data_IF_386434708570
#
_entry.id   IF_386434708570
#
_cell.length_a   1.000
_cell.length_b   1.000
_cell.length_c   1.000
_cell.angle_alpha   90.00
_cell.angle_beta   90.00
_cell.angle_gamma   90.00
#
_symmetry.space_group_name_H-M   'P 1'
#
loop_
_entity.id
_entity.type
_entity.pdbx_description
1 polymer ?
#
# COMPACT_ATOMS: atom_id res chain seq x y z
N UNK A 1 -24.12 2.14 11.37
CA UNK A 1 -23.48 2.86 10.34
C UNK A 1 -24.91 2.42 9.32
N UNK A 2 -25.64 4.27 9.05
CA UNK A 2 -26.88 3.35 7.90
C UNK A 2 -26.24 3.03 6.33
N UNK A 3 -27.29 1.84 6.04
CA UNK A 3 -26.32 1.38 4.72
C UNK A 3 -26.27 2.32 3.70
N UNK A 4 -26.82 3.74 3.28
CA UNK A 4 -26.49 4.43 2.19
C UNK A 4 -25.15 5.20 2.21
N UNK A 5 -24.59 5.30 3.50
CA UNK A 5 -23.16 6.47 4.22
C UNK A 5 -22.10 5.42 3.69
N UNK A 6 -22.79 3.92 3.70
CA UNK A 6 -21.01 3.30 3.18
C UNK A 6 -21.09 2.93 1.61
N UNK A 7 -22.29 3.44 0.63
CA UNK A 7 -22.59 3.28 -0.75
C UNK A 7 -21.89 4.56 -1.05
N UNK A 8 -22.28 6.07 -0.48
CA UNK A 8 -21.53 7.06 -0.76
C UNK A 8 -20.34 7.11 -0.87
N UNK A 9 -19.42 6.78 0.62
CA UNK A 9 -18.16 6.24 0.82
C UNK A 9 -17.35 6.04 -0.42
N UNK A 10 -18.17 4.94 -0.50
CA UNK A 10 -16.86 3.90 -1.39
C UNK A 10 -17.26 4.36 -2.87
N UNK A 11 -18.32 5.55 -3.48
CA UNK A 11 -18.61 5.70 -4.49
C UNK A 11 -17.16 7.18 -4.66
N UNK A 12 -17.21 7.92 -3.60
CA UNK A 12 -16.23 8.89 -3.73
C UNK A 12 -14.75 8.51 -3.47
N UNK A 13 -14.59 7.39 -2.60
CA UNK A 13 -13.57 6.74 -2.54
C UNK A 13 -13.17 6.09 -4.08
N UNK A 14 -13.46 5.72 -4.66
CA UNK A 14 -13.63 5.12 -6.27
C UNK A 14 -13.15 6.52 -7.36
N UNK A 15 -13.88 7.19 -7.12
CA UNK A 15 -13.69 9.02 -7.56
C UNK A 15 -11.85 9.31 -7.58
N UNK A 16 -11.88 8.86 -6.45
CA UNK A 16 -10.32 9.30 -6.17
C UNK A 16 -9.06 7.94 -6.41
N UNK A 17 -9.67 6.99 -6.43
CA UNK A 17 -9.20 5.99 -6.65
C UNK A 17 -8.57 5.83 -8.10
N UNK A 18 -9.37 6.02 -9.00
CA UNK A 18 -9.34 5.46 -10.56
C UNK A 18 -8.28 6.35 -11.16
N UNK A 19 -7.97 8.01 -10.95
CA UNK A 19 -6.97 8.51 -11.72
C UNK A 19 -5.42 8.42 -10.85
N UNK A 20 -5.65 7.87 -9.33
CA UNK A 20 -4.56 7.54 -8.97
C UNK A 20 -3.87 6.18 -9.46
N UNK A 21 -4.91 5.34 -9.23
CA UNK A 21 -4.42 3.87 -9.77
C UNK A 21 -3.91 4.09 -11.42
N UNK A 22 -4.42 4.80 -12.04
CA UNK A 22 -3.88 4.97 -13.52
C UNK A 22 -3.04 5.54 -13.80
N UNK A 23 -1.92 6.62 -13.15
CA UNK A 23 -1.01 7.05 -12.95
C UNK A 23 -0.36 6.28 -12.27
N UNK A 24 -0.59 5.45 -11.36
CA UNK A 24 0.63 4.15 -10.83
C UNK A 24 0.84 3.11 -12.43
N UNK A 25 -0.20 2.47 -12.53
CA UNK A 25 -0.30 1.94 -13.97
C UNK A 25 0.90 2.23 -14.97
N UNK A 26 0.47 4.23 -15.18
CA UNK A 26 1.29 4.02 -16.25
C UNK A 26 2.86 4.29 -16.20
N UNK A 27 3.46 4.25 -14.90
CA UNK A 27 4.45 4.11 -14.03
C UNK A 27 5.32 2.98 -13.75
N UNK A 28 4.22 1.86 -13.83
CA UNK A 28 5.16 0.72 -13.67
C UNK A 28 5.04 0.42 -11.75
N UNK A 29 3.94 1.28 -11.32
CA UNK A 29 3.99 0.84 -9.87
C UNK A 29 3.27 -0.27 -9.50
N UNK A 30 3.71 -1.30 -9.21
CA UNK A 30 2.93 -2.78 -8.55
C UNK A 30 1.84 -2.63 -7.85
N UNK A 31 0.40 -3.20 -7.78
CA UNK A 31 -0.48 -2.81 -6.76
C UNK A 31 0.06 -4.06 -5.58
N UNK A 32 0.66 -4.18 -5.16
CA UNK A 32 1.15 -5.04 -4.25
C UNK A 32 1.93 -3.92 -3.66
N UNK A 33 2.47 -2.96 -3.98
CA UNK A 33 3.32 -1.77 -3.53
C UNK A 33 2.34 -0.82 -2.40
N UNK A 34 1.41 -0.63 -3.70
CA UNK A 34 -0.10 0.04 -3.23
C UNK A 34 -0.37 -0.09 -2.03
N UNK A 35 -0.96 -1.34 -2.01
CA UNK A 35 -2.15 -2.19 -0.84
C UNK A 35 -0.78 -2.10 0.79
N UNK A 36 0.46 -1.72 0.17
CA UNK A 36 1.50 -2.17 0.93
C UNK A 36 1.82 -0.65 2.12
N UNK A 37 1.46 0.51 1.12
CA UNK A 37 1.04 1.49 1.48
C UNK A 37 0.29 1.93 2.44
N UNK A 38 -1.33 1.43 1.87
CA UNK A 38 -2.40 1.65 2.66
C UNK A 38 -2.40 0.83 3.66
N UNK A 39 -1.99 0.28 3.78
CA UNK A 39 -1.76 -0.84 5.01
C UNK A 39 -1.63 -0.36 6.48
N UNK A 40 -0.01 -0.18 5.67
CA UNK A 40 0.55 1.29 6.68
C UNK A 40 0.41 2.29 7.25
N UNK A 41 -0.28 3.22 6.16
CA UNK A 41 -1.60 4.38 6.74
C UNK A 41 -2.64 4.11 7.36
N UNK A 42 -3.13 2.74 7.37
CA UNK A 42 -4.31 2.06 8.41
C UNK A 42 -3.66 2.41 10.05
N UNK A 43 -2.28 1.20 9.98
CA UNK A 43 -1.53 0.83 10.97
C UNK A 43 -1.44 2.71 11.60
N UNK A 44 -1.24 3.34 10.97
CA UNK A 44 -0.69 4.80 11.27
C UNK A 44 -1.37 5.52 12.03
N UNK A 45 -2.58 6.26 11.23
CA UNK A 45 -3.60 6.05 11.60
C UNK A 45 -4.71 6.09 13.35
N UNK A 46 -4.47 4.24 12.57
CA UNK A 46 -5.03 3.79 14.11
C UNK A 46 -4.25 3.74 15.12
N UNK A 47 -2.63 3.68 15.21
CA UNK A 47 -1.87 4.16 16.12
C UNK A 47 -2.29 5.39 16.58
N UNK A 48 -2.09 6.82 15.83
CA UNK A 48 -2.33 8.15 16.67
C UNK A 48 -3.42 8.45 16.80
N UNK A 49 -5.33 8.34 16.16
CA UNK A 49 -6.29 8.49 16.36
C UNK A 49 -7.25 7.63 17.30
N UNK A 50 -6.99 6.08 16.93
CA UNK A 50 -7.86 5.29 18.40
C UNK A 50 -7.23 5.34 19.36
N UNK A 51 -6.49 6.10 20.14
CA UNK A 51 -5.52 5.56 21.73
C UNK A 51 -7.33 5.60 22.26
N UNK A 52 -6.88 5.23 23.27
CA UNK A 52 -7.02 5.47 24.69
C UNK A 52 -6.91 5.97 26.00
N UNK A 53 -7.51 6.94 26.67
CA UNK A 53 -7.13 7.78 27.90
C UNK A 53 -5.44 8.48 26.96
N UNK A 54 -5.57 8.82 26.60
CA UNK A 54 -4.67 10.08 26.18
C UNK A 54 -3.07 8.70 25.37
N UNK A 55 -3.56 7.70 25.84
CA UNK A 55 -2.06 6.96 25.19
C UNK A 55 -2.49 6.22 23.84
N UNK A 56 -1.07 5.76 23.30
CA UNK A 56 -1.11 5.20 21.40
C UNK A 56 -2.12 3.69 21.75
N UNK A 57 -3.05 3.52 20.37
CA UNK A 57 -3.01 2.43 20.69
C UNK A 57 -2.43 1.35 21.09
N UNK A 58 -2.76 -0.19 21.14
CA UNK A 58 -1.61 -1.29 21.24
C UNK A 58 -2.33 -1.32 20.13
N UNK A 59 -0.50 -2.45 19.76
CA UNK A 59 -1.02 -3.43 18.63
C UNK A 59 -2.35 -4.12 18.79
N UNK A 60 -2.79 -5.06 19.68
CA UNK A 60 -3.49 -5.64 19.81
C UNK A 60 -5.04 -4.66 19.07
N UNK A 61 -5.30 -3.93 19.25
CA UNK A 61 -6.54 -2.92 18.91
C UNK A 61 -6.40 -2.25 17.69
N UNK A 62 -5.22 -1.78 17.05
CA UNK A 62 -5.07 -1.51 16.16
C UNK A 62 -5.11 -2.49 14.96
N UNK A 63 -4.88 -4.02 15.64
CA UNK A 63 -5.18 -5.42 14.65
C UNK A 63 -7.06 -5.08 14.44
N UNK A 64 -7.46 -5.46 15.71
CA UNK A 64 -8.80 -5.14 15.58
C UNK A 64 -9.81 -3.77 14.98
N UNK A 65 -9.11 -2.81 14.82
CA UNK A 65 -9.71 -1.76 13.93
C UNK A 65 -9.35 -1.95 12.49
N UNK A 66 -8.17 -2.12 12.20
CA UNK A 66 -7.91 -2.32 11.24
C UNK A 66 -8.37 -3.51 10.07
N UNK A 67 -8.45 -4.91 11.04
CA UNK A 67 -8.81 -5.91 10.41
C UNK A 67 -7.30 -6.61 9.78
N UNK A 68 -6.14 -6.01 10.39
CA UNK A 68 -4.84 -6.79 9.93
C UNK A 68 -4.39 -7.72 11.20
N UNK A 69 -3.51 -8.64 10.42
CA UNK A 69 -3.01 -9.61 11.80
C UNK A 69 -2.04 -8.79 12.95
N UNK A 70 -1.84 -9.18 14.00
CA UNK A 70 -1.16 -8.50 15.10
C UNK A 70 0.19 -8.78 14.44
N UNK A 71 1.11 -9.42 13.87
CA UNK A 71 2.25 -9.89 13.25
C UNK A 71 2.55 -8.79 12.12
N UNK A 72 1.45 -8.45 11.32
CA UNK A 72 1.64 -7.42 10.00
C UNK A 72 1.91 -5.94 11.08
N UNK A 73 0.65 -5.81 11.74
CA UNK A 73 1.15 -4.67 12.33
C UNK A 73 2.43 -4.10 13.32
N UNK A 74 2.85 -5.48 13.43
CA UNK A 74 3.97 -5.09 14.85
C UNK A 74 5.08 -4.80 13.69
N UNK A 75 5.24 -5.63 12.45
CA UNK A 75 6.14 -5.31 11.33
C UNK A 75 5.94 -3.92 10.59
N UNK A 76 4.69 -3.33 10.45
CA UNK A 76 4.63 -2.42 10.12
C UNK A 76 5.10 -1.00 10.85
N UNK A 77 4.54 -1.27 12.56
CA UNK A 77 5.05 -0.54 13.34
C UNK A 77 6.61 -0.48 13.60
N UNK A 78 7.40 -1.81 13.95
CA UNK A 78 8.79 -1.87 13.82
C UNK A 78 10.01 -1.21 12.95
N UNK A 79 9.46 -1.29 11.32
CA UNK A 79 10.21 -0.96 10.24
C UNK A 79 9.75 0.10 9.20
N UNK A 80 9.70 1.10 9.94
CA UNK A 80 9.24 2.66 8.81
C UNK A 80 10.31 2.65 8.23
N UNK A 81 11.77 2.19 8.05
CA UNK A 81 12.89 2.27 7.66
C UNK A 81 12.63 1.78 6.11
N UNK A 82 12.21 0.57 5.76
CA UNK A 82 11.90 0.28 4.48
C UNK A 82 11.47 1.20 3.34
N UNK A 83 11.35 2.66 3.64
CA UNK A 83 10.89 3.86 3.28
C UNK A 83 11.34 3.89 1.87
N UNK A 84 12.94 4.23 2.00
CA UNK A 84 13.55 4.74 0.81
C UNK A 84 14.29 3.71 -0.28
N UNK A 85 13.45 2.70 -0.10
CA UNK A 85 13.77 1.89 -1.69
C UNK A 85 12.85 2.27 -2.04
N UNK A 86 13.09 3.61 -3.24
CA UNK A 86 12.15 3.94 -4.33
C UNK A 86 12.96 2.67 -5.44
N UNK A 87 12.17 2.24 -6.63
CA UNK A 87 11.56 0.86 -6.33
C UNK A 87 12.13 0.07 -7.49
N UNK A 88 13.56 -0.41 -7.62
CA UNK A 88 14.30 -1.36 -8.86
C UNK A 88 13.42 -2.37 -8.85
N UNK A 89 13.06 -2.56 -7.16
CA UNK A 89 11.88 -3.99 -7.32
C UNK A 89 10.89 -4.27 -7.49
N UNK A 90 10.04 -3.02 -7.30
CA UNK A 90 8.23 -2.67 -7.32
C UNK A 90 7.97 -2.22 -8.37
N UNK A 91 8.63 -2.54 -10.02
CA UNK A 91 8.13 -2.69 -11.23
C UNK A 91 7.38 -4.30 -11.59
N UNK A 92 6.56 -3.95 -11.96
CA UNK A 92 5.45 -5.01 -12.47
C UNK A 92 6.49 -6.20 -13.30
N UNK A 93 7.00 -7.38 -12.16
CA UNK A 93 7.44 -8.49 -12.59
C UNK A 93 7.81 -8.74 -14.10
N UNK A 94 6.47 -8.54 -14.95
CA UNK A 94 7.02 -8.71 -16.47
C UNK A 94 7.40 -7.18 -17.11
N UNK A 95 7.55 -6.53 -16.64
CA UNK A 95 8.16 -5.18 -17.13
C UNK A 95 9.65 -5.23 -16.62
N UNK A 96 10.10 -6.16 -15.89
CA UNK A 96 11.67 -6.05 -15.62
C UNK A 96 11.95 -7.17 -16.13
N UNK A 97 11.11 -8.07 -16.41
CA UNK A 97 11.48 -9.45 -17.81
C UNK A 97 11.65 -8.66 -19.08
N UNK A 98 10.69 -8.08 -19.70
CA UNK A 98 10.84 -7.71 -21.12
C UNK A 98 12.19 -6.44 -20.79
N UNK A 99 12.25 -5.63 -19.67
CA UNK A 99 13.34 -4.84 -19.67
C UNK A 99 14.96 -5.56 -19.82
N UNK A 100 14.52 -6.45 -19.16
CA UNK A 100 15.34 -7.23 -19.26
C UNK A 100 16.36 -8.17 -20.19
N UNK A 101 15.50 -8.42 -21.51
CA UNK A 101 15.12 -8.79 -22.53
C UNK A 101 15.92 -7.76 -23.37
N UNK A 102 15.43 -6.39 -23.35
CA UNK A 102 15.39 -6.01 -24.29
C UNK A 102 16.65 -4.79 -24.63
N UNK A 103 17.21 -5.33 -22.85
CA UNK A 103 18.86 -4.64 -23.10
C UNK A 103 20.07 -5.56 -22.68
N UNK A 104 19.52 -7.34 -22.87
CA UNK A 104 20.83 -7.84 -23.31
C UNK A 104 20.53 -8.06 -24.60
N UNK A 105 21.97 -8.24 -24.67
CA UNK A 105 22.69 -8.08 -26.10
C UNK A 105 22.93 -9.25 -26.87
N UNK A 106 22.00 -10.34 -26.06
CA UNK A 106 22.26 -11.83 -26.34
C UNK A 106 20.58 -12.10 -26.84
N UNK A 107 19.67 -11.10 -26.70
CA UNK A 107 18.11 -11.28 -27.57
C UNK A 107 18.15 -9.62 -27.97
N UNK A 108 18.47 -8.71 -27.43
CA UNK A 108 18.11 -7.49 -28.42
C UNK A 108 19.06 -7.45 -30.19
N UNK A 109 18.54 -7.27 -31.05
CA UNK A 109 18.80 -6.80 -32.18
C UNK A 109 19.68 -5.60 -32.31
N UNK A 110 21.16 -5.54 -31.86
CA UNK A 110 22.02 -4.31 -31.97
C UNK A 110 23.01 -5.38 -33.30
#
# INVERSE_FOLDING_TARGET
MKPGHTKALSAATLTFLRPLVRLFLRNGFAAKTFFDLVKQTYVEVARDECGVRGKQASISRIAILTGLTRKEVQQLLTSPEARDTAPEEQYNRAARVIGGWLKDPAFGDG
#
